data_IF_184869251959
#
_entry.id   IF_184869251959
#
_cell.length_a   1.000
_cell.length_b   1.000
_cell.length_c   1.000
_cell.angle_alpha   90.00
_cell.angle_beta   90.00
_cell.angle_gamma   90.00
#
_symmetry.space_group_name_H-M   'P 1'
#
loop_
_entity.id
_entity.type
_entity.pdbx_description
1 polymer ?
#
# COMPACT_ATOMS: atom_id res chain seq x y z
N UNK A 1 -11.55 -15.45 16.53
CA UNK A 1 -11.03 -14.68 17.98
C UNK A 1 -11.35 -13.15 18.09
N UNK A 2 -11.81 -12.56 18.01
CA UNK A 2 -11.70 -10.89 18.49
C UNK A 2 -11.68 -10.64 19.86
N UNK A 3 -10.42 -10.59 19.85
CA UNK A 3 -9.73 -10.29 21.74
C UNK A 3 -10.54 -8.72 21.43
N UNK A 4 -12.24 -8.75 22.15
CA UNK A 4 -12.14 -7.41 22.90
C UNK A 4 -11.05 -7.27 23.79
N UNK A 5 -10.64 -6.03 24.13
CA UNK A 5 -9.95 -5.27 24.71
C UNK A 5 -10.87 -4.39 25.94
N UNK A 6 -11.48 -5.27 27.01
CA UNK A 6 -12.08 -4.68 27.83
C UNK A 6 -11.55 -3.63 28.92
N UNK A 7 -11.37 -2.51 28.26
CA UNK A 7 -11.08 -1.23 29.45
C UNK A 7 -12.33 -1.05 29.59
N UNK A 8 -12.19 -1.08 31.08
CA UNK A 8 -13.01 -0.98 32.26
C UNK A 8 -12.73 -0.87 33.60
N UNK A 9 -14.16 -0.29 34.21
CA UNK A 9 -13.51 0.24 35.90
C UNK A 9 -14.39 -1.08 36.53
N UNK A 10 -13.73 -1.48 37.45
CA UNK A 10 -14.18 -2.56 38.52
C UNK A 10 -15.14 -2.30 39.58
N UNK A 11 -15.95 -2.44 39.94
CA UNK A 11 -17.03 -2.08 41.07
C UNK A 11 -17.06 -3.21 41.91
N UNK A 12 -17.47 -2.86 43.29
CA UNK A 12 -18.01 -3.94 44.03
C UNK A 12 -19.48 -3.90 44.13
N UNK A 13 -20.15 -5.20 44.20
CA UNK A 13 -21.10 -5.30 44.64
C UNK A 13 -21.59 -5.17 45.77
N UNK A 14 -22.85 -4.38 46.24
CA UNK A 14 -23.11 -4.05 47.76
C UNK A 14 -23.74 -5.19 48.11
N UNK A 15 -24.22 -6.13 47.63
CA UNK A 15 -25.12 -7.01 48.12
C UNK A 15 -24.05 -8.35 48.61
N UNK A 16 -23.32 -8.91 47.29
CA UNK A 16 -22.59 -9.82 47.16
C UNK A 16 -20.93 -9.69 47.61
N UNK A 17 -20.32 -8.88 47.72
CA UNK A 17 -18.95 -8.33 47.80
C UNK A 17 -18.06 -8.63 46.61
N UNK A 18 -18.96 -9.41 45.66
CA UNK A 18 -18.07 -9.27 45.11
C UNK A 18 -17.55 -8.73 43.37
N UNK A 19 -16.28 -8.69 42.90
CA UNK A 19 -16.15 -7.07 41.87
C UNK A 19 -16.81 -7.81 40.35
N UNK A 20 -17.12 -6.46 39.66
CA UNK A 20 -17.58 -6.99 38.79
C UNK A 20 -17.37 -5.94 37.77
N UNK A 21 -17.21 -6.10 36.24
CA UNK A 21 -16.04 -4.95 35.52
C UNK A 21 -17.57 -4.04 35.05
N UNK A 22 -17.67 -2.70 34.87
CA UNK A 22 -17.90 -1.92 34.03
C UNK A 22 -17.61 -1.38 33.07
N UNK A 23 -17.64 -1.73 32.15
CA UNK A 23 -17.04 -1.09 30.62
C UNK A 23 -17.20 0.16 30.43
N UNK A 24 -16.60 0.67 29.52
CA UNK A 24 -16.64 2.03 28.95
C UNK A 24 -17.82 2.14 27.97
N UNK A 25 -18.27 0.92 27.29
CA UNK A 25 -19.62 1.06 26.80
C UNK A 25 -21.23 0.94 27.70
N UNK A 26 -20.63 0.47 28.41
CA UNK A 26 -21.83 0.65 29.74
C UNK A 26 -21.68 1.82 30.95
N UNK A 27 -20.36 2.97 30.66
CA UNK A 27 -20.23 4.36 31.47
C UNK A 27 -21.29 5.29 30.47
N UNK A 28 -20.64 5.19 29.28
CA UNK A 28 -21.49 6.03 27.78
C UNK A 28 -23.05 5.84 28.06
N UNK A 29 -23.49 4.56 28.18
CA UNK A 29 -24.73 4.01 28.24
C UNK A 29 -25.39 4.51 29.22
N UNK A 30 -25.11 4.48 30.79
CA UNK A 30 -25.32 5.14 31.97
C UNK A 30 -25.57 6.58 31.79
N UNK A 31 -24.27 7.57 31.13
CA UNK A 31 -24.61 9.05 31.26
C UNK A 31 -25.78 9.57 30.28
N UNK A 32 -25.61 9.29 29.06
CA UNK A 32 -26.81 9.11 27.95
C UNK A 32 -28.13 9.39 28.66
N UNK A 33 -28.34 8.28 29.26
CA UNK A 33 -29.74 8.03 29.68
C UNK A 33 -29.59 8.89 31.54
N UNK A 34 -28.91 9.24 31.49
CA UNK A 34 -28.80 9.96 32.97
C UNK A 34 -28.84 9.37 34.35
N UNK A 35 -28.35 8.29 33.84
CA UNK A 35 -28.39 7.36 35.10
C UNK A 35 -27.16 7.20 36.18
N UNK A 36 -27.05 7.02 37.22
CA UNK A 36 -26.14 6.54 38.13
C UNK A 36 -25.06 5.41 38.28
N UNK A 37 -24.27 5.52 38.41
CA UNK A 37 -23.55 4.13 38.45
C UNK A 37 -24.17 2.96 39.15
N UNK A 38 -23.83 1.72 38.59
CA UNK A 38 -24.66 0.84 39.43
C UNK A 38 -23.72 0.46 40.79
N UNK A 39 -24.30 0.66 41.48
CA UNK A 39 -24.22 -0.34 42.91
C UNK A 39 -24.19 -1.69 43.17
N UNK A 40 -24.67 -2.07 42.53
CA UNK A 40 -25.16 -3.51 41.85
C UNK A 40 -24.25 -4.60 40.86
N UNK A 41 -24.01 -5.71 41.43
CA UNK A 41 -23.91 -6.78 39.99
C UNK A 41 -25.26 -7.43 38.97
N UNK A 42 -24.59 -7.88 38.15
CA UNK A 42 -26.40 -8.26 36.92
C UNK A 42 -26.37 -9.01 37.77
N UNK A 43 -25.98 -10.06 38.35
CA UNK A 43 -26.41 -11.43 38.56
C UNK A 43 -27.47 -10.94 40.40
N UNK A 44 -26.98 -10.16 40.87
CA UNK A 44 -27.87 -9.31 42.07
C UNK A 44 -28.70 -8.79 41.73
N UNK A 45 -28.80 -7.80 40.64
CA UNK A 45 -30.04 -7.37 40.34
C UNK A 45 -31.18 -8.20 39.78
N UNK A 46 -30.94 -8.97 38.76
CA UNK A 46 -31.71 -9.66 38.21
C UNK A 46 -32.18 -10.76 39.38
N UNK A 47 -31.49 -11.34 40.22
CA UNK A 47 -32.26 -11.57 41.17
C UNK A 47 -33.52 -10.77 42.28
N UNK A 48 -32.90 -9.61 42.01
CA UNK A 48 -34.07 -8.94 42.93
C UNK A 48 -35.19 -8.34 41.80
N UNK A 49 -34.96 -8.26 40.76
CA UNK A 49 -36.14 -8.40 39.23
C UNK A 49 -36.97 -9.46 39.96
N UNK A 50 -36.41 -10.69 40.10
CA UNK A 50 -37.35 -11.89 40.28
C UNK A 50 -37.74 -12.13 41.71
N UNK A 51 -37.05 -11.39 42.58
CA UNK A 51 -38.19 -11.40 43.77
C UNK A 51 -38.91 -10.53 43.81
N UNK A 52 -39.18 -9.23 43.05
CA UNK A 52 -40.25 -8.29 43.54
C UNK A 52 -41.08 -8.03 42.22
N UNK A 53 -41.63 -9.25 41.69
CA UNK A 53 -42.06 -9.92 40.97
C UNK A 53 -43.95 -9.64 40.88
N UNK A 54 -44.12 -8.63 42.21
CA UNK A 54 -45.58 -8.25 42.18
C UNK A 54 -45.69 -6.97 41.30
N UNK A 55 -46.06 -6.95 40.22
CA UNK A 55 -46.80 -6.22 39.18
C UNK A 55 -48.01 -5.48 40.19
N UNK A 56 -48.02 -4.26 41.01
CA UNK A 56 -49.36 -3.54 41.16
C UNK A 56 -49.65 -3.02 40.25
N UNK A 57 -50.82 -3.05 40.38
CA UNK A 57 -51.99 -2.21 39.23
C UNK A 57 -51.85 -0.71 39.53
N UNK A 58 -51.21 -0.19 38.26
CA UNK A 58 -50.75 1.20 38.48
C UNK A 58 -51.61 2.64 39.22
N UNK A 59 -53.18 1.84 38.68
CA UNK A 59 -53.89 3.21 39.11
C UNK A 59 -54.68 2.64 40.25
N UNK A 60 -55.16 1.32 40.90
CA UNK A 60 -55.48 1.18 42.26
C UNK A 60 -54.78 0.14 42.88
N UNK A 61 -53.52 0.05 42.81
CA UNK A 61 -52.47 -0.91 43.85
C UNK A 61 -52.60 -2.05 44.24
N UNK A 62 -53.31 -2.70 43.75
CA UNK A 62 -53.77 -4.21 43.68
C UNK A 62 -52.56 -5.42 43.21
N UNK A 63 -52.31 -6.10 44.17
CA UNK A 63 -51.68 -6.90 43.46
C UNK A 63 -52.18 -8.00 42.34
N UNK A 64 -51.08 -7.59 40.97
CA UNK A 64 -51.71 -8.39 39.89
C UNK A 64 -50.79 -10.03 39.81
N UNK A 65 -51.86 -10.80 40.09
CA UNK A 65 -51.35 -12.32 40.20
C UNK A 65 -50.71 -13.00 39.17
N UNK A 66 -50.47 -12.69 37.49
CA UNK A 66 -50.50 -12.66 36.85
C UNK A 66 -50.05 -11.71 35.72
N UNK A 67 -47.91 -11.14 35.25
CA UNK A 67 -47.50 -10.37 35.30
C UNK A 67 -48.14 -10.08 33.27
N UNK A 68 -49.16 -10.38 32.79
CA UNK A 68 -49.41 -9.77 31.76
C UNK A 68 -50.10 -8.37 31.62
N UNK A 69 -50.37 -7.74 32.63
CA UNK A 69 -50.93 -6.40 32.09
C UNK A 69 -50.54 -5.40 33.35
N UNK A 70 -50.40 -3.89 32.98
CA UNK A 70 -49.53 -3.27 33.93
C UNK A 70 -50.91 -2.93 35.14
N UNK A 71 -52.46 -2.52 34.59
CA UNK A 71 -53.33 -2.52 35.42
C UNK A 71 -54.45 -3.90 35.70
N UNK A 72 -55.08 -4.01 36.31
CA UNK A 72 -56.29 -4.72 37.39
C UNK A 72 -57.12 -5.01 36.34
N UNK A 73 -57.87 -6.27 35.92
CA UNK A 73 -59.23 -6.25 35.02
C UNK A 73 -60.87 -5.13 35.17
N UNK A 74 -60.39 -5.02 36.74
CA UNK A 74 -61.10 -4.02 36.46
C UNK A 74 -61.03 -2.47 36.22
N UNK A 75 -59.78 -1.94 36.64
CA UNK A 75 -59.47 -0.85 35.91
C UNK A 75 -58.70 -1.24 34.41
N UNK A 76 -59.18 -1.79 34.19
CA UNK A 76 -58.86 -1.99 32.24
C UNK A 76 -60.53 -2.02 31.82
N UNK A 77 -61.31 -2.29 32.15
CA UNK A 77 -63.13 -2.13 31.89
C UNK A 77 -63.26 -0.94 32.35
N UNK A 78 -62.60 -0.01 33.14
CA UNK A 78 -63.22 1.34 33.22
C UNK A 78 -62.38 2.52 32.45
N UNK A 79 -61.76 1.58 31.31
CA UNK A 79 -60.37 2.37 30.63
C UNK A 79 -61.55 2.59 28.99
N UNK A 80 -62.61 1.77 28.55
CA UNK A 80 -63.56 2.04 27.97
C UNK A 80 -64.19 3.11 27.69
N UNK A 81 -63.97 3.99 26.52
CA UNK A 81 -64.32 4.70 25.62
C UNK A 81 -63.41 6.22 25.23
N UNK A 82 -62.53 5.79 24.58
CA UNK A 82 -61.40 6.68 23.72
C UNK A 82 -61.95 6.74 22.39
N UNK A 83 -62.93 7.20 21.87
CA UNK A 83 -63.06 7.43 20.13
C UNK A 83 -62.32 6.60 19.42
N UNK A 84 -61.73 5.99 19.15
CA UNK A 84 -60.37 5.28 18.40
C UNK A 84 -60.19 5.62 16.81
N UNK A 85 -59.51 7.02 16.84
CA UNK A 85 -59.26 7.46 15.18
C UNK A 85 -58.10 7.04 14.93
N UNK A 86 -58.64 6.75 13.77
CA UNK A 86 -56.82 6.15 13.24
C UNK A 86 -55.69 7.49 12.96
N UNK A 87 -54.51 6.76 13.43
CA UNK A 87 -53.56 7.83 14.22
C UNK A 87 -52.98 7.99 12.94
N UNK A 88 -53.07 7.53 11.43
CA UNK A 88 -52.41 8.31 10.38
C UNK A 88 -53.42 9.49 9.68
N UNK A 89 -54.83 9.37 9.76
CA UNK A 89 -55.80 9.93 8.55
C UNK A 89 -56.78 10.21 9.70
N UNK A 90 -56.99 9.94 10.75
CA UNK A 90 -58.16 10.71 11.62
C UNK A 90 -59.36 10.29 11.93
N UNK A 91 -59.59 9.40 10.56
CA UNK A 91 -60.91 8.85 10.38
C UNK A 91 -61.37 7.34 11.99
N UNK A 92 -62.80 7.54 12.13
CA UNK A 92 -62.98 7.03 13.09
C UNK A 92 -64.30 5.59 12.49
N UNK A 93 -64.19 5.89 11.71
CA UNK A 93 -64.59 3.83 10.55
C UNK A 93 -63.61 3.16 10.77
N UNK A 94 -64.24 1.86 11.73
CA UNK A 94 -63.27 0.86 12.05
C UNK A 94 -63.65 0.10 13.02
N UNK A 95 -63.59 -1.11 13.16
CA UNK A 95 -63.72 -1.85 14.78
C UNK A 95 -63.12 -1.53 15.98
N UNK A 96 -63.29 -1.44 17.10
CA UNK A 96 -62.51 -0.73 18.57
C UNK A 96 -61.42 -1.44 18.50
N UNK A 97 -60.80 -2.01 17.86
CA UNK A 97 -59.69 -3.26 18.05
C UNK A 97 -58.46 -2.85 17.22
N UNK A 98 -57.95 -2.28 15.79
CA UNK A 98 -57.27 -1.52 15.50
C UNK A 98 -56.64 0.55 15.05
N UNK A 99 -55.39 0.39 15.59
CA UNK A 99 -54.62 1.52 15.57
C UNK A 99 -54.47 2.23 14.15
N UNK A 100 -55.34 1.42 13.23
CA UNK A 100 -54.80 1.73 11.53
C UNK A 100 -56.06 1.61 11.53
N UNK A 101 -56.99 2.56 10.34
CA UNK A 101 -57.79 1.85 9.05
C UNK A 101 -57.62 1.27 8.38
N UNK A 102 -58.28 0.40 7.79
CA UNK A 102 -57.64 -0.90 6.72
C UNK A 102 -57.06 -0.44 5.35
N UNK A 103 -57.82 0.98 5.14
CA UNK A 103 -56.99 2.04 3.84
C UNK A 103 -55.44 2.15 4.19
N UNK A 104 -55.57 3.11 5.50
CA UNK A 104 -54.11 3.36 5.70
C UNK A 104 -53.34 1.95 6.31
N UNK A 105 -53.86 1.18 6.57
CA UNK A 105 -52.94 -0.24 6.79
C UNK A 105 -52.20 -0.75 5.68
N UNK A 106 -53.41 -1.20 4.23
CA UNK A 106 -52.47 -1.22 3.10
C UNK A 106 -51.64 -0.17 2.54
N UNK A 107 -52.24 0.55 2.58
CA UNK A 107 -51.14 1.69 2.02
C UNK A 107 -49.38 1.96 2.77
N UNK A 108 -49.81 1.73 4.30
CA UNK A 108 -48.38 1.51 4.68
C UNK A 108 -48.30 0.33 4.77
N UNK A 109 -48.58 -0.78 4.23
CA UNK A 109 -47.78 -1.72 4.02
C UNK A 109 -47.10 -2.11 2.39
N UNK A 110 -48.11 -1.36 1.01
CA UNK A 110 -47.67 -0.96 0.16
C UNK A 110 -46.47 0.22 0.12
N UNK A 111 -46.22 1.11 0.53
CA UNK A 111 -45.14 1.90 1.06
C UNK A 111 -44.09 0.81 1.44
N UNK A 112 -44.24 0.07 2.52
CA UNK A 112 -42.79 -0.42 2.99
C UNK A 112 -42.25 -1.36 1.86
N UNK A 113 -43.52 -2.45 1.08
CA UNK A 113 -42.88 -3.06 -0.30
C UNK A 113 -42.33 -2.21 -1.37
N UNK A 114 -42.43 -1.22 -1.10
CA UNK A 114 -42.20 -0.28 -2.42
C UNK A 114 -40.41 -0.06 -1.88
N UNK A 115 -40.19 0.45 -0.81
CA UNK A 115 -39.37 0.97 0.24
C UNK A 115 -38.19 -0.23 0.06
N UNK A 116 -38.60 -1.46 0.55
CA UNK A 116 -37.95 -2.93 0.38
C UNK A 116 -37.67 -2.74 -1.19
N UNK A 117 -38.27 -2.94 -1.89
CA UNK A 117 -38.06 -3.06 -3.47
C UNK A 117 -36.81 -2.28 -3.70
N UNK A 118 -36.80 -1.12 -3.41
CA UNK A 118 -35.76 0.35 -3.59
C UNK A 118 -34.78 -0.11 -3.09
N UNK A 119 -34.43 -1.10 -1.56
CA UNK A 119 -33.64 -1.22 -0.98
C UNK A 119 -32.37 -2.42 -1.60
N UNK A 120 -33.66 -3.07 -2.14
CA UNK A 120 -32.96 -4.41 -2.73
C UNK A 120 -32.16 -4.28 -4.03
N UNK A 121 -32.77 -3.11 -4.71
CA UNK A 121 -31.92 -2.62 -5.85
C UNK A 121 -30.89 -1.66 -5.52
N UNK A 122 -30.74 -1.46 -4.92
CA UNK A 122 -29.86 -0.40 -3.91
C UNK A 122 -28.48 -1.65 -3.38
N UNK A 123 -28.77 -2.28 -2.64
CA UNK A 123 -28.15 -3.28 -2.69
C UNK A 123 -27.30 -4.14 -3.83
N UNK A 124 -28.55 -5.03 -4.08
CA UNK A 124 -27.72 -5.61 -5.45
C UNK A 124 -26.86 -4.61 -6.75
N UNK A 125 -26.85 -3.36 -6.48
CA UNK A 125 -26.22 -2.05 -7.42
C UNK A 125 -24.99 -2.19 -6.17
N UNK A 126 -25.02 -2.14 -5.08
CA UNK A 126 -23.24 -2.22 -4.26
C UNK A 126 -23.07 -3.32 -4.50
N UNK A 127 -23.41 -4.88 -4.46
CA UNK A 127 -22.84 -5.82 -4.61
C UNK A 127 -22.21 -5.59 -5.96
N UNK A 128 -22.74 -5.64 -7.41
CA UNK A 128 -22.15 -5.30 -8.60
C UNK A 128 -20.41 -4.70 -8.51
N UNK A 129 -21.60 -3.34 -7.81
CA UNK A 129 -19.67 -2.52 -7.56
C UNK A 129 -18.76 -3.30 -6.59
N UNK A 130 -18.99 -4.14 -5.48
CA UNK A 130 -18.26 -4.55 -4.54
C UNK A 130 -17.42 -5.43 -5.37
N UNK A 131 -18.33 -6.09 -6.12
CA UNK A 131 -17.40 -7.48 -7.12
C UNK A 131 -16.60 -6.68 -7.91
N UNK A 132 -16.94 -5.63 -8.82
CA UNK A 132 -16.13 -5.35 -9.70
C UNK A 132 -14.28 -4.98 -8.93
N UNK A 133 -15.01 -4.28 -7.69
CA UNK A 133 -13.31 -3.21 -7.02
C UNK A 133 -12.78 -4.64 -6.23
N UNK A 134 -13.32 -5.79 -5.54
CA UNK A 134 -13.16 -6.96 -5.48
C UNK A 134 -12.14 -7.54 -6.41
N UNK A 135 -12.83 -7.71 -7.72
CA UNK A 135 -11.63 -7.79 -9.05
C UNK A 135 -10.16 -7.44 -9.76
N UNK A 136 -10.92 -5.98 -9.26
CA UNK A 136 -9.78 -5.01 -9.56
C UNK A 136 -8.62 -4.96 -8.28
N UNK A 137 -9.04 -5.48 -7.29
CA UNK A 137 -7.79 -5.51 -6.44
C UNK A 137 -7.21 -6.96 -6.42
N UNK A 138 -8.24 -7.92 -7.19
CA UNK A 138 -7.12 -9.47 -7.61
C UNK A 138 -5.90 -9.19 -8.70
N UNK A 139 -6.13 -7.78 -9.20
CA UNK A 139 -5.73 -8.00 -11.06
C UNK A 139 -4.39 -6.88 -10.24
N UNK A 140 -4.86 -5.86 -9.15
CA UNK A 140 -3.53 -5.18 -8.87
C UNK A 140 -2.77 -5.92 -7.74
N UNK A 141 -3.17 -6.59 -6.90
CA UNK A 141 -2.27 -7.82 -6.32
C UNK A 141 -1.18 -9.13 -7.19
N UNK A 142 -1.89 -9.06 -8.34
CA UNK A 142 -0.98 -9.68 -9.20
C UNK A 142 -0.32 -9.12 -9.72
N UNK A 143 -0.19 -7.65 -10.60
CA UNK A 143 0.51 -6.50 -10.81
C UNK A 143 2.09 -6.68 -9.58
N UNK A 144 1.73 -6.54 -8.65
CA UNK A 144 2.47 -6.46 -7.79
C UNK A 144 3.46 -7.24 -6.99
N UNK A 145 2.69 -8.64 -7.52
CA UNK A 145 3.45 -9.91 -7.32
C UNK A 145 4.12 -9.87 -8.34
N UNK A 146 3.99 -9.38 -9.61
CA UNK A 146 4.64 -9.61 -10.83
C UNK A 146 6.09 -8.36 -10.36
N UNK A 147 5.52 -7.00 -10.11
CA UNK A 147 7.24 -6.14 -10.12
C UNK A 147 7.54 -6.83 -9.16
N UNK A 148 7.60 -7.17 -7.49
CA UNK A 148 8.37 -7.57 -6.58
C UNK A 148 9.31 -8.76 -7.02
N UNK A 149 9.00 -9.82 -8.10
CA UNK A 149 9.64 -10.65 -8.70
C UNK A 149 10.52 -9.95 -9.88
N UNK A 150 10.18 -8.81 -10.72
CA UNK A 150 11.11 -7.96 -11.15
C UNK A 150 11.76 -7.42 -10.76
N UNK A 151 11.85 -7.16 -9.50
CA UNK A 151 12.80 -5.98 -8.35
C UNK A 151 13.82 -7.23 -8.15
N UNK A 152 13.41 -7.99 -7.68
CA UNK A 152 14.70 -9.20 -6.93
C UNK A 152 15.17 -9.36 -8.42
N UNK A 153 14.97 -10.05 -9.38
CA UNK A 153 16.16 -10.50 -10.91
C UNK A 153 16.71 -8.98 -10.94
N UNK A 154 16.29 -7.94 -10.88
CA UNK A 154 17.03 -6.75 -10.95
C UNK A 154 18.15 -6.54 -10.07
N UNK A 155 18.15 -6.80 -8.83
CA UNK A 155 18.78 -6.65 -7.24
C UNK A 155 19.93 -7.83 -7.74
N UNK A 156 19.36 -8.86 -8.02
CA UNK A 156 20.96 -10.07 -8.57
C UNK A 156 21.62 -9.64 -9.83
N UNK A 157 20.95 -9.06 -10.67
CA UNK A 157 21.85 -8.66 -11.68
C UNK A 157 22.63 -7.46 -11.37
N UNK A 158 22.11 -6.54 -10.90
CA UNK A 158 23.06 -5.23 -9.94
C UNK A 158 24.12 -5.48 -9.43
N UNK A 159 23.87 -6.87 -8.19
CA UNK A 159 24.62 -7.32 -7.52
C UNK A 159 25.57 -8.46 -8.42
N UNK A 160 25.92 -9.06 -9.17
CA UNK A 160 26.48 -9.58 -10.88
C UNK A 160 27.33 -8.75 -11.21
N UNK A 161 26.99 -7.40 -11.66
CA UNK A 161 27.48 -6.23 -12.43
C UNK A 161 28.73 -5.71 -11.17
N UNK A 162 28.22 -5.87 -10.25
CA UNK A 162 28.80 -5.33 -9.38
C UNK A 162 30.06 -5.63 -9.15
N UNK A 163 30.05 -6.99 -9.20
CA UNK A 163 30.93 -8.63 -8.88
C UNK A 163 31.90 -8.10 -9.61
N UNK A 164 31.37 -7.91 -11.28
CA UNK A 164 32.08 -8.11 -12.36
C UNK A 164 32.51 -6.51 -12.72
N UNK A 165 32.93 -5.75 -11.95
CA UNK A 165 33.28 -4.10 -12.42
C UNK A 165 33.97 -4.54 -10.75
N UNK A 166 34.00 -5.05 -9.41
CA UNK A 166 35.13 -5.31 -9.09
C UNK A 166 36.03 -6.00 -9.57
N UNK A 167 35.39 -7.09 -10.46
CA UNK A 167 37.28 -7.99 -10.56
C UNK A 167 37.84 -7.32 -12.01
N UNK A 168 36.88 -6.36 -12.78
CA UNK A 168 37.66 -4.93 -13.48
C UNK A 168 38.61 -3.93 -12.66
N UNK A 169 38.42 -3.71 -11.86
CA UNK A 169 38.59 -2.33 -10.67
C UNK A 169 40.12 -3.59 -10.69
N UNK A 170 40.03 -4.92 -9.87
CA UNK A 170 40.95 -5.63 -9.76
C UNK A 170 41.95 -5.80 -10.51
N UNK A 171 42.10 -5.86 -12.47
CA UNK A 171 42.52 -6.50 -13.14
C UNK A 171 43.24 -5.12 -13.27
N UNK A 172 42.63 -3.70 -13.41
CA UNK A 172 43.36 -2.44 -13.98
C UNK A 172 44.26 -1.91 -12.83
N UNK A 173 44.34 -2.60 -11.67
CA UNK A 173 45.02 -2.09 -10.53
C UNK A 173 46.17 -3.04 -11.03
N UNK A 174 45.98 -4.61 -10.95
CA UNK A 174 47.24 -5.44 -11.17
C UNK A 174 48.12 -4.97 -12.64
N UNK A 175 47.11 -4.35 -13.51
CA UNK A 175 47.46 -4.11 -14.98
C UNK A 175 48.29 -2.65 -14.45
N UNK A 176 48.80 -1.90 -13.63
CA UNK A 176 49.03 -1.02 -13.03
C UNK A 176 50.75 -0.79 -14.01
N UNK A 177 51.48 -1.53 -13.87
CA UNK A 177 52.83 -1.50 -14.25
C UNK A 177 52.63 -1.34 -15.59
N UNK A 178 51.72 -1.68 -16.66
CA UNK A 178 52.10 -1.89 -18.18
C UNK A 178 52.08 -0.18 -18.36
N UNK A 179 51.25 0.42 -17.58
CA UNK A 179 51.35 2.31 -17.82
C UNK A 179 52.59 2.85 -18.04
N UNK A 180 53.63 2.64 -17.40
CA UNK A 180 54.66 2.78 -17.42
C UNK A 180 56.01 2.37 -18.16
N UNK A 181 55.34 1.31 -18.34
CA UNK A 181 56.00 0.62 -19.26
C UNK A 181 56.20 0.18 -20.86
N UNK A 182 54.78 0.51 -21.05
CA UNK A 182 54.31 1.47 -22.37
C UNK A 182 54.84 2.72 -22.90
N UNK A 183 54.62 3.86 -21.60
CA UNK A 183 55.04 4.60 -21.67
C UNK A 183 56.77 5.31 -22.05
N UNK A 184 57.55 4.20 -21.30
CA UNK A 184 59.03 3.80 -22.11
C UNK A 184 59.26 3.36 -22.85
N UNK A 185 58.42 2.48 -23.82
CA UNK A 185 58.33 1.79 -25.13
C UNK A 185 58.09 3.15 -25.83
N UNK A 186 57.49 3.61 -25.43
CA UNK A 186 57.01 5.21 -26.35
C UNK A 186 58.06 5.95 -26.41
N UNK A 187 58.64 6.33 -25.45
CA UNK A 187 60.11 7.21 -25.56
C UNK A 187 60.54 6.96 -26.35
N UNK A 188 61.25 5.71 -25.73
CA UNK A 188 62.47 4.88 -26.96
C UNK A 188 61.76 4.86 -28.33
N UNK A 189 60.47 4.96 -28.53
CA UNK A 189 60.44 4.79 -30.17
C UNK A 189 60.66 6.07 -30.65
N UNK A 190 60.03 7.23 -29.99
CA UNK A 190 60.53 8.59 -30.53
C UNK A 190 61.95 9.17 -30.56
N UNK A 191 62.86 8.51 -29.36
CA UNK A 191 64.49 8.54 -29.72
C UNK A 191 64.69 7.80 -30.80
N UNK A 192 64.50 6.84 -31.03
CA UNK A 192 64.90 6.00 -32.23
C UNK A 192 64.54 6.97 -33.62
N UNK A 193 63.65 6.97 -33.76
CA UNK A 193 62.60 8.14 -34.43
C UNK A 193 63.91 9.30 -35.15
N UNK A 194 64.14 9.85 -33.90
CA UNK A 194 64.93 11.48 -33.98
C UNK A 194 66.40 10.85 -34.53
N UNK A 195 66.97 9.85 -33.65
CA UNK A 195 68.05 9.50 -34.16
C UNK A 195 68.46 8.76 -35.71
N UNK A 196 67.26 8.20 -36.29
CA UNK A 196 67.07 7.83 -37.73
C UNK A 196 66.53 9.16 -38.77
N UNK A 197 66.10 10.16 -38.39
CA UNK A 197 66.21 11.72 -38.87
C UNK A 197 67.01 12.28 -38.93
N UNK A 198 68.19 12.34 -37.93
CA UNK A 198 69.44 12.73 -37.95
C UNK A 198 70.37 12.11 -38.51
N UNK A 199 70.27 10.62 -38.46
CA UNK A 199 71.26 9.63 -39.00
C UNK A 199 71.27 10.17 -41.10
N UNK A 200 70.10 9.82 -41.16
CA UNK A 200 69.38 10.20 -42.75
C UNK A 200 70.20 12.03 -43.09
N UNK A 201 69.56 12.63 -42.39
CA UNK A 201 69.79 14.04 -42.31
C UNK A 201 71.46 14.12 -42.52
N UNK A 202 72.31 13.74 -41.82
CA UNK A 202 73.70 13.51 -41.75
C UNK A 202 74.12 12.74 -43.01
N UNK A 203 73.63 11.68 -43.55
CA UNK A 203 73.66 10.89 -44.85
C UNK A 203 73.95 11.91 -46.12
N UNK A 204 72.19 12.73 -46.11
CA UNK A 204 71.51 13.34 -46.92
C UNK A 204 72.93 14.58 -47.02
N UNK A 205 73.43 15.16 -46.21
CA UNK A 205 74.44 16.55 -46.07
C UNK A 205 75.90 15.86 -46.84
N UNK A 206 76.28 14.79 -46.08
CA UNK A 206 77.29 13.75 -46.43
C UNK A 206 77.45 13.42 -48.43
N UNK A 207 76.28 12.58 -48.70
CA UNK A 207 76.51 12.58 -50.15
C UNK A 207 76.49 13.84 -50.87
N UNK A 208 75.63 15.15 -50.58
CA UNK A 208 76.03 16.47 -50.70
C UNK A 208 76.86 17.34 -51.17
N UNK A 209 77.98 16.91 -49.97
CA UNK A 209 79.56 17.16 -49.73
C UNK A 209 79.94 16.34 -50.92
N UNK A 210 79.97 15.28 -51.07
CA UNK A 210 80.44 14.19 -52.07
C UNK A 210 80.07 14.67 -53.68
N UNK A 211 78.93 14.76 -53.94
CA UNK A 211 78.65 15.53 -55.15
C UNK A 211 79.46 16.62 -55.23
N UNK A 212 79.28 17.47 -54.29
CA UNK A 212 79.87 18.88 -54.44
C UNK A 212 81.53 18.62 -54.74
N UNK A 213 82.25 18.18 -54.40
CA UNK A 213 83.72 17.90 -54.48
C UNK A 213 83.83 16.91 -55.99
N UNK A 214 82.85 16.34 -56.29
CA UNK A 214 82.78 15.67 -57.77
C UNK A 214 82.55 16.57 -59.08
N UNK A 215 81.72 17.43 -58.43
CA UNK A 215 81.27 18.37 -59.62
C UNK A 215 82.41 19.60 -59.53
N UNK A 216 83.26 20.07 -58.37
CA UNK A 216 84.37 21.26 -58.64
C UNK A 216 85.26 20.72 -59.19
N UNK A 217 85.68 19.41 -58.75
CA UNK A 217 86.72 18.59 -59.48
C UNK A 217 87.20 18.04 -60.94
N UNK A 218 87.72 18.50 -61.67
CA UNK A 218 88.53 18.07 -62.95
C UNK A 218 88.62 16.73 -63.12
N UNK A 219 88.31 16.02 -62.20
CA UNK A 219 87.94 14.18 -61.83
C UNK A 219 87.05 13.65 -62.48
N UNK A 220 85.47 14.43 -62.55
CA UNK A 220 84.62 13.71 -63.18
C UNK A 220 85.24 13.84 -64.64
N UNK A 221 85.72 15.01 -65.47
CA UNK A 221 86.16 15.05 -66.66
C UNK A 221 87.62 14.20 -66.60
N UNK A 222 88.20 13.56 -65.94
CA UNK A 222 89.33 12.59 -65.93
C UNK A 222 88.40 11.45 -65.68
N UNK A 223 87.71 11.26 -65.44
CA UNK A 223 87.10 9.86 -65.36
C UNK A 223 85.87 9.52 -66.74
N UNK A 224 85.73 10.61 -67.05
CA UNK A 224 84.54 10.51 -68.33
C UNK A 224 85.94 10.63 -69.40
N UNK A 225 87.07 10.82 -69.82
CA UNK A 225 88.38 10.77 -70.68
C UNK A 225 88.62 9.51 -70.44
N UNK A 226 88.97 9.09 -69.36
CA UNK A 226 89.38 7.61 -68.94
C UNK A 226 88.45 6.37 -69.10
N UNK A 227 87.02 6.66 -69.21
CA UNK A 227 86.09 5.70 -69.32
C UNK A 227 85.64 6.07 -71.20
N UNK A 228 85.93 7.37 -71.60
CA UNK A 228 85.87 7.09 -73.00
C UNK A 228 87.12 6.01 -73.56
N UNK A 229 87.90 6.16 -73.35
CA UNK A 229 88.68 5.79 -73.20
C UNK A 229 89.43 4.42 -73.94
N UNK A 230 88.42 3.23 -72.60
CA UNK A 230 88.00 2.59 -72.39
C UNK A 230 87.08 1.59 -73.30
N UNK A 231 86.11 2.41 -73.75
CA UNK A 231 85.00 2.05 -74.80
C UNK A 231 85.37 1.90 -76.18
N UNK A 232 86.71 2.72 -76.57
CA UNK A 232 87.64 2.60 -78.05
C UNK A 232 88.05 1.93 -78.19
N UNK A 233 88.75 0.93 -77.16
CA UNK A 233 89.49 -0.25 -77.45
C UNK A 233 88.96 -1.74 -77.65
N UNK A 234 87.41 -1.78 -77.76
CA UNK A 234 86.68 -2.66 -78.44
C UNK A 234 86.14 -2.60 -79.62
#
# INVERSE_FOLDING_TARGET
MVKVRDAGVKLTCRDCGRQFLFTEGEHEFYERMGFNHPSRCRDCRSIKEKKNGHLNCTECGVKLQNGASVYCEQCLRSLQLVHFSCSQCGATQGDDTLVYCATCFKKAQLDAERQIEKYKKAASAAESKLQAAESGNEELQMALYEAKQRIAELELKAENLNQDLEKAYHFQVASGWLKPALNDIAERLKALEQTERETSTSLAAAIHKVQAICRDTSLWQVMKRSLKLRRSQD
#
